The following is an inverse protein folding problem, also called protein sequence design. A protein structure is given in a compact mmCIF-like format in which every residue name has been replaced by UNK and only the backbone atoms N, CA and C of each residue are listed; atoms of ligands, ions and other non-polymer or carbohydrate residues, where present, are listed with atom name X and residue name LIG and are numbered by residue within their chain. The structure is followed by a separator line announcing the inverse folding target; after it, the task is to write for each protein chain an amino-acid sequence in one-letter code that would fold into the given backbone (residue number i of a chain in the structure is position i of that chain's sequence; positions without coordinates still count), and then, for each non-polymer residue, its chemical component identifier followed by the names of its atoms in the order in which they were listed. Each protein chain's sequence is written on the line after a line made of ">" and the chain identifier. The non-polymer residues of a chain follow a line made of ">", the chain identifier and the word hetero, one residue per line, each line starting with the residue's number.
data_IF_913072159277
#
_entry.id   IF_913072159277
#
_cell.length_a   1.000
_cell.length_b   1.000
_cell.length_c   1.000
_cell.angle_alpha   90.00
_cell.angle_beta   90.00
_cell.angle_gamma   90.00
#
_symmetry.space_group_name_H-M   'P 1'
#
loop_
_entity.id
_entity.type
_entity.pdbx_description
1 polymer ?
#
# COMPACT_ATOMS: atom_id res chain seq x y z
N UNK A 1 22.41 63.64 -23.27
CA UNK A 1 22.99 63.36 -21.82
C UNK A 1 22.22 64.03 -20.50
N UNK A 2 22.15 62.82 -19.79
CA UNK A 2 21.17 62.18 -18.96
C UNK A 2 21.08 62.53 -17.49
N UNK A 3 19.42 62.96 -16.68
CA UNK A 3 19.50 62.29 -15.38
C UNK A 3 18.27 61.97 -15.42
N UNK A 4 17.79 61.00 -14.83
CA UNK A 4 17.31 59.70 -13.81
C UNK A 4 16.51 60.80 -13.02
N UNK A 5 15.44 59.94 -11.81
CA UNK A 5 15.25 58.85 -12.10
C UNK A 5 14.54 58.45 -10.46
N UNK A 6 12.97 57.40 -10.66
CA UNK A 6 12.60 57.03 -9.34
C UNK A 6 10.70 56.76 -9.79
N UNK A 7 10.47 55.95 -10.23
CA UNK A 7 10.58 54.62 -8.81
C UNK A 7 9.08 54.19 -9.26
N UNK A 8 8.16 52.89 -8.94
CA UNK A 8 8.78 51.62 -9.60
C UNK A 8 7.58 50.95 -10.49
N UNK A 9 8.08 49.45 -10.79
CA UNK A 9 7.42 48.65 -10.72
C UNK A 9 6.41 47.81 -11.24
N UNK A 10 6.80 47.81 -13.07
CA UNK A 10 5.37 46.47 -13.49
C UNK A 10 5.55 45.01 -13.40
N UNK A 11 5.08 44.24 -12.71
CA UNK A 11 5.23 42.84 -13.29
C UNK A 11 4.42 42.00 -12.12
N UNK A 12 2.85 41.67 -12.59
CA UNK A 12 1.75 40.76 -12.48
C UNK A 12 2.08 39.87 -13.44
N UNK A 13 2.65 38.68 -12.97
CA UNK A 13 3.28 37.37 -14.05
C UNK A 13 2.03 36.97 -13.83
N UNK A 14 0.66 36.82 -14.69
CA UNK A 14 -0.36 35.69 -14.65
C UNK A 14 0.50 34.27 -14.99
N UNK A 15 0.79 33.99 -13.63
CA UNK A 15 1.43 32.86 -13.86
C UNK A 15 -0.16 31.68 -14.18
N UNK A 16 -0.40 30.74 -15.16
CA UNK A 16 -1.70 29.50 -15.95
C UNK A 16 -1.28 28.85 -14.24
N UNK A 17 -2.34 29.25 -13.14
CA UNK A 17 -2.77 28.21 -12.58
C UNK A 17 -3.46 26.92 -13.33
N UNK A 18 -2.87 25.93 -13.48
CA UNK A 18 -3.25 24.46 -14.33
C UNK A 18 -4.17 24.53 -13.33
N UNK A 19 -5.30 24.07 -13.98
CA UNK A 19 -6.61 23.42 -13.16
C UNK A 19 -6.28 22.17 -12.53
N UNK A 20 -6.04 21.93 -11.43
CA UNK A 20 -6.08 20.82 -10.86
C UNK A 20 -7.28 20.11 -11.19
N UNK A 21 -7.59 19.51 -11.42
CA UNK A 21 -8.44 18.44 -12.08
C UNK A 21 -9.10 17.45 -10.92
N UNK A 22 -10.09 17.57 -10.47
CA UNK A 22 -10.82 17.19 -10.12
C UNK A 22 -10.82 16.37 -8.84
N UNK A 23 -10.81 16.53 -7.59
CA UNK A 23 -10.98 15.48 -6.61
C UNK A 23 -11.87 14.29 -6.36
N UNK A 24 -11.25 13.51 -7.28
CA UNK A 24 -12.07 11.74 -7.03
C UNK A 24 -11.15 11.48 -5.92
N UNK A 25 -11.86 9.99 -5.28
CA UNK A 25 -11.18 9.80 -4.40
C UNK A 25 -10.06 9.94 -4.02
N UNK A 26 -9.22 10.32 -3.02
CA UNK A 26 -8.28 10.97 -3.12
C UNK A 26 -7.22 9.20 -2.73
N UNK A 27 -7.13 9.26 -4.68
CA UNK A 27 -5.98 8.20 -4.79
C UNK A 27 -4.91 8.41 -4.26
N UNK A 28 -3.86 7.37 -3.47
CA UNK A 28 -2.79 7.50 -2.86
C UNK A 28 -2.24 7.92 -3.96
N UNK A 29 -0.70 8.50 -3.49
CA UNK A 29 0.39 8.40 -4.48
C UNK A 29 1.43 7.55 -5.08
N UNK A 30 1.03 6.38 -4.50
CA UNK A 30 1.45 5.20 -4.77
C UNK A 30 0.61 4.11 -5.63
N UNK A 31 -0.67 4.42 -5.43
CA UNK A 31 -1.83 3.98 -6.93
C UNK A 31 -1.73 4.56 -8.28
N UNK A 32 -1.11 5.70 -7.96
CA UNK A 32 -1.45 6.49 -9.46
C UNK A 32 0.16 6.07 -9.99
N UNK A 33 0.92 5.76 -9.35
CA UNK A 33 2.09 5.18 -9.73
C UNK A 33 2.23 3.43 -10.36
N UNK A 34 1.63 2.86 -9.31
CA UNK A 34 1.34 1.43 -9.81
C UNK A 34 0.00 1.34 -11.29
N UNK A 35 -0.89 2.07 -10.66
CA UNK A 35 -1.56 2.58 -12.21
C UNK A 35 -1.02 2.51 -13.65
N UNK A 36 -0.07 3.61 -13.31
CA UNK A 36 1.08 3.72 -14.67
C UNK A 36 1.91 2.84 -14.83
N UNK A 37 2.70 2.22 -13.23
CA UNK A 37 3.11 0.65 -14.50
C UNK A 37 2.62 -0.22 -14.72
N UNK A 38 1.60 -0.35 -14.28
CA UNK A 38 0.34 -1.24 -15.05
C UNK A 38 -0.05 -1.19 -16.62
N UNK A 39 0.01 0.40 -16.76
CA UNK A 39 -0.63 0.81 -18.23
C UNK A 39 0.76 1.37 -19.23
N UNK A 40 1.63 0.55 -19.25
CA UNK A 40 3.06 0.89 -19.70
C UNK A 40 3.00 0.19 -21.18
N UNK A 41 2.07 -0.81 -21.28
CA UNK A 41 1.77 -1.56 -23.08
C UNK A 41 1.16 -0.43 -23.93
N UNK A 42 0.18 0.39 -22.95
CA UNK A 42 -0.17 1.21 -23.74
C UNK A 42 0.46 2.77 -24.12
N UNK A 43 1.29 2.76 -23.41
CA UNK A 43 2.70 4.04 -23.62
C UNK A 43 3.46 3.68 -22.84
N UNK A 44 4.99 4.03 -24.10
CA UNK A 44 6.15 3.84 -23.56
C UNK A 44 6.05 5.26 -22.73
N UNK A 45 7.07 4.55 -21.34
CA UNK A 45 7.63 6.08 -20.59
C UNK A 45 9.13 6.26 -21.02
N UNK A 46 9.29 7.19 -20.93
CA UNK A 46 10.56 8.14 -20.99
C UNK A 46 11.38 7.04 -19.77
N UNK A 47 13.30 7.04 -20.59
CA UNK A 47 13.79 5.99 -19.51
C UNK A 47 14.12 6.38 -18.29
N UNK A 48 13.92 8.11 -17.96
CA UNK A 48 14.24 8.43 -16.73
C UNK A 48 12.70 8.45 -15.73
N UNK A 49 11.57 7.96 -16.80
CA UNK A 49 10.43 8.30 -16.20
C UNK A 49 10.22 6.79 -15.17
N UNK A 50 10.61 5.85 -16.56
CA UNK A 50 10.59 4.49 -16.18
C UNK A 50 11.63 4.08 -14.93
N UNK A 51 12.83 5.01 -14.85
CA UNK A 51 14.05 4.80 -13.61
C UNK A 51 12.94 5.27 -12.29
N UNK A 52 12.45 6.36 -12.31
CA UNK A 52 11.41 6.98 -11.32
C UNK A 52 10.14 6.22 -11.08
N UNK A 53 9.76 5.29 -11.56
CA UNK A 53 8.98 4.23 -11.35
C UNK A 53 9.33 3.11 -10.53
N UNK A 54 10.42 3.15 -11.00
CA UNK A 54 10.81 1.59 -10.48
C UNK A 54 11.53 1.61 -9.26
N UNK A 55 12.36 2.99 -9.47
CA UNK A 55 12.95 3.33 -7.86
C UNK A 55 11.99 3.13 -6.81
N UNK A 56 10.50 3.90 -7.18
CA UNK A 56 9.42 4.13 -5.82
C UNK A 56 8.67 3.26 -5.47
N UNK A 57 8.29 2.06 -6.92
CA UNK A 57 7.79 0.70 -6.77
C UNK A 57 8.58 -0.13 -5.40
N UNK A 58 9.74 -0.18 -5.69
CA UNK A 58 10.88 -0.88 -4.95
C UNK A 58 11.14 -0.54 -3.59
N UNK A 59 10.94 0.55 -3.63
CA UNK A 59 10.81 1.33 -1.78
C UNK A 59 10.04 1.07 -1.48
N UNK A 60 8.49 1.13 -2.45
CA UNK A 60 6.92 0.95 -1.31
C UNK A 60 6.89 -0.58 -1.28
N UNK A 61 7.14 -1.31 -2.27
CA UNK A 61 7.27 -2.64 -2.08
C UNK A 61 7.85 -3.58 -0.64
N UNK A 62 9.19 -3.04 -0.86
CA UNK A 62 10.12 -3.10 0.54
C UNK A 62 9.13 -2.89 1.52
N UNK A 63 8.85 -1.80 1.85
CA UNK A 63 8.31 -0.82 3.26
C UNK A 63 7.18 -1.57 3.28
N UNK A 64 5.96 -2.03 2.40
CA UNK A 64 5.01 -2.49 2.38
C UNK A 64 4.95 -3.95 2.83
N UNK A 65 6.20 -4.91 2.18
CA UNK A 65 5.87 -5.89 2.37
C UNK A 65 6.42 -6.12 4.04
N UNK A 66 7.47 -5.67 4.80
CA UNK A 66 7.71 -5.49 6.12
C UNK A 66 6.76 -5.38 6.71
N UNK A 67 6.07 -4.10 6.78
CA UNK A 67 4.86 -3.46 7.75
C UNK A 67 3.64 -4.93 7.54
N UNK A 68 3.69 -5.64 6.04
CA UNK A 68 2.39 -6.81 5.97
C UNK A 68 2.59 -7.91 6.96
N UNK A 69 4.11 -8.25 6.97
CA UNK A 69 4.22 -9.50 7.77
C UNK A 69 4.45 -8.75 9.00
N UNK A 70 4.48 -7.41 9.55
CA UNK A 70 4.49 -7.28 11.24
C UNK A 70 2.97 -7.33 11.02
N UNK A 71 2.14 -7.09 10.48
CA UNK A 71 0.75 -6.67 11.17
C UNK A 71 0.21 -8.60 11.21
N UNK A 72 0.59 -9.15 10.62
CA UNK A 72 0.42 -10.71 10.51
C UNK A 72 0.88 -11.78 11.60
N UNK A 73 1.94 -11.08 12.43
CA UNK A 73 2.97 -11.41 12.93
C UNK A 73 2.58 -12.23 14.40
N UNK A 74 1.45 -11.65 15.06
CA UNK A 74 0.51 -11.77 16.35
C UNK A 74 -0.22 -13.01 16.02
N UNK A 75 -0.85 -13.36 14.33
CA UNK A 75 -2.04 -14.36 13.69
C UNK A 75 -1.48 -15.78 14.50
N UNK A 76 -2.04 -16.83 14.43
CA UNK A 76 -1.62 -18.00 14.64
C UNK A 76 -1.11 -18.62 13.06
N UNK A 77 0.20 -19.34 13.16
CA UNK A 77 0.71 -19.76 11.99
C UNK A 77 -0.07 -20.89 11.08
N UNK A 78 -1.00 -21.47 11.23
CA UNK A 78 -2.45 -21.81 10.73
C UNK A 78 -3.22 -20.92 9.96
N UNK A 79 -3.29 -20.17 10.92
CA UNK A 79 -4.24 -18.63 10.19
C UNK A 79 -4.34 -18.39 8.73
N UNK A 80 -5.26 -19.03 8.05
CA UNK A 80 -5.47 -18.61 6.43
C UNK A 80 -4.95 -17.33 6.30
N UNK A 81 -5.40 -16.50 6.92
CA UNK A 81 -5.37 -14.96 6.60
C UNK A 81 -3.90 -14.59 6.52
N UNK A 82 -3.03 -15.28 8.12
CA UNK A 82 -1.22 -15.38 7.66
C UNK A 82 -0.60 -15.79 6.37
N UNK A 83 -1.04 -16.84 6.29
CA UNK A 83 -0.57 -17.65 5.19
C UNK A 83 -0.29 -17.21 3.84
N UNK A 84 -1.78 -16.59 3.51
CA UNK A 84 -2.24 -15.87 2.44
C UNK A 84 -1.50 -15.14 2.67
N UNK A 85 -0.94 -13.59 3.35
CA UNK A 85 -0.12 -12.32 3.52
C UNK A 85 1.21 -12.98 3.94
N UNK A 86 2.25 -14.05 4.27
CA UNK A 86 3.17 -13.98 3.81
C UNK A 86 3.34 -14.56 2.24
N UNK A 87 2.69 -15.12 1.82
CA UNK A 87 2.80 -16.26 0.42
C UNK A 87 2.81 -14.32 -0.46
N UNK A 88 1.88 -13.45 -0.29
CA UNK A 88 2.16 -12.21 -1.02
C UNK A 88 3.50 -11.41 -0.70
N UNK A 89 3.75 -11.83 0.76
CA UNK A 89 5.38 -10.87 1.01
C UNK A 89 6.40 -11.63 0.21
N UNK A 90 6.06 -13.25 0.38
CA UNK A 90 7.10 -13.64 -0.35
C UNK A 90 7.34 -13.17 -1.92
N UNK A 91 6.63 -13.08 -2.85
CA UNK A 91 5.93 -13.24 -3.81
C UNK A 91 6.46 -12.23 -4.39
N UNK A 92 6.64 -10.71 -3.55
CA UNK A 92 6.68 -9.76 -3.66
C UNK A 92 8.24 -9.40 -3.34
N UNK A 93 8.92 -10.28 -2.59
CA UNK A 93 10.74 -10.49 -2.21
C UNK A 93 11.19 -10.80 -3.37
N UNK A 94 10.70 -12.03 -3.68
CA UNK A 94 10.51 -12.80 -5.12
C UNK A 94 11.14 -11.77 -5.99
N UNK A 95 10.04 -11.11 -6.47
CA UNK A 95 10.00 -10.26 -7.76
C UNK A 95 10.80 -9.61 -7.64
N UNK A 96 11.02 -8.59 -6.62
CA UNK A 96 12.18 -7.50 -6.05
C UNK A 96 13.77 -8.19 -6.04
N UNK A 97 13.94 -9.21 -6.07
CA UNK A 97 15.18 -9.90 -5.87
C UNK A 97 15.42 -10.14 -7.68
N UNK A 98 14.67 -10.54 -8.55
CA UNK A 98 15.19 -10.47 -9.86
C UNK A 98 15.70 -9.64 -10.80
N UNK A 99 15.44 -8.54 -10.15
CA UNK A 99 16.10 -7.51 -11.37
C UNK A 99 15.58 -7.32 -12.77
N UNK A 100 16.28 -6.37 -12.88
CA UNK A 100 15.88 -6.10 -14.75
C UNK A 100 16.99 -6.62 -15.45
N UNK A 101 16.39 -7.44 -16.12
CA UNK A 101 17.58 -8.33 -17.45
C UNK A 101 18.22 -6.90 -18.35
N UNK A 102 18.63 -7.71 -19.24
CA UNK A 102 19.09 -6.82 -20.05
C UNK A 102 18.31 -5.88 -21.06
N UNK A 103 18.36 -5.02 -21.26
CA UNK A 103 17.44 -3.95 -22.62
C UNK A 103 16.22 -3.27 -21.58
N UNK A 104 15.57 -2.71 -22.79
CA UNK A 104 14.85 -1.74 -22.34
C UNK A 104 13.15 -2.37 -21.98
N UNK A 105 12.96 -3.65 -22.75
CA UNK A 105 11.88 -4.39 -22.70
C UNK A 105 11.91 -5.49 -21.62
N UNK A 106 12.63 -5.61 -20.91
CA UNK A 106 13.06 -6.43 -19.91
C UNK A 106 13.14 -5.49 -18.87
N UNK A 107 13.27 -4.62 -18.86
CA UNK A 107 13.14 -3.18 -17.16
C UNK A 107 11.66 -2.87 -17.68
N UNK A 108 11.11 -2.77 -18.66
CA UNK A 108 9.68 -2.55 -18.80
C UNK A 108 8.81 -3.59 -18.06
N UNK A 109 9.11 -4.94 -18.23
CA UNK A 109 7.99 -6.01 -17.94
C UNK A 109 8.72 -6.35 -16.59
N UNK A 110 9.88 -5.84 -15.55
CA UNK A 110 10.27 -5.97 -14.31
C UNK A 110 9.63 -4.85 -13.73
N UNK A 111 9.70 -3.21 -14.44
CA UNK A 111 8.68 -2.50 -13.61
C UNK A 111 7.05 -3.03 -13.33
N UNK A 112 6.27 -3.66 -14.54
CA UNK A 112 5.18 -4.00 -14.46
C UNK A 112 5.06 -5.14 -13.44
N UNK A 113 6.19 -5.95 -13.20
CA UNK A 113 5.60 -7.21 -11.89
C UNK A 113 6.17 -6.19 -11.01
N UNK A 114 6.77 -5.57 -10.57
CA UNK A 114 6.67 -4.56 -9.30
C UNK A 114 5.36 -4.00 -9.30
N UNK A 115 4.66 -3.49 -10.13
CA UNK A 115 3.45 -2.64 -9.94
C UNK A 115 1.93 -3.42 -9.78
N UNK A 116 2.17 -4.96 -10.51
CA UNK A 116 1.54 -6.48 -9.79
C UNK A 116 1.56 -6.40 -8.02
N UNK A 117 2.94 -6.63 -7.65
CA UNK A 117 3.39 -6.81 -6.39
C UNK A 117 3.03 -5.90 -5.45
N UNK A 118 2.90 -4.57 -5.89
CA UNK A 118 2.32 -3.23 -5.13
C UNK A 118 0.91 -3.57 -4.83
N UNK A 119 0.29 -3.91 -6.20
CA UNK A 119 -1.32 -3.77 -6.09
C UNK A 119 -1.73 -4.78 -5.95
N UNK A 120 -0.76 -5.59 -5.16
CA UNK A 120 -1.54 -7.40 -4.69
C UNK A 120 -1.48 -7.01 -3.05
N UNK A 121 0.26 -6.01 -2.79
CA UNK A 121 0.41 -5.94 -0.96
C UNK A 121 -1.20 -4.72 -0.93
N UNK A 122 -1.72 -3.56 -1.48
CA UNK A 122 -1.96 -2.73 -1.25
C UNK A 122 -4.02 -3.87 -1.23
N UNK A 123 -4.14 -4.36 -1.51
CA UNK A 123 -5.04 -5.27 -1.82
C UNK A 123 -5.26 -6.03 -0.58
N UNK A 124 -4.32 -6.61 -0.19
CA UNK A 124 -4.30 -7.54 1.34
C UNK A 124 -4.29 -7.02 2.17
N UNK A 125 -3.42 -5.88 2.08
CA UNK A 125 -3.71 -4.94 3.46
C UNK A 125 -5.01 -4.10 3.78
N UNK A 126 -5.95 -3.80 2.54
CA UNK A 126 -6.94 -3.35 2.72
C UNK A 126 -8.39 -4.92 3.18
N UNK A 127 -7.94 -6.01 2.30
CA UNK A 127 -8.61 -7.15 3.32
C UNK A 127 -8.55 -7.64 4.72
N UNK A 128 -7.35 -7.05 5.33
CA UNK A 128 -6.52 -7.14 6.35
C UNK A 128 -7.72 -6.34 7.20
N UNK A 129 -8.01 -4.66 6.91
CA UNK A 129 -7.98 -3.72 7.18
C UNK A 129 -9.96 -4.06 7.49
N UNK A 130 -10.30 -4.73 6.56
CA UNK A 130 -12.18 -4.72 6.27
C UNK A 130 -12.55 -6.13 7.45
N UNK A 131 -11.23 -7.18 7.06
CA UNK A 131 -11.85 -8.01 8.27
C UNK A 131 -11.32 -7.70 9.50
N UNK A 132 -10.08 -6.99 10.18
CA UNK A 132 -10.06 -6.26 11.85
C UNK A 132 -11.07 -5.63 12.39
N UNK A 133 -12.04 -4.57 11.20
CA UNK A 133 -12.74 -3.70 11.38
C UNK A 133 -14.58 -4.53 11.10
N UNK A 134 -14.63 -5.91 10.63
CA UNK A 134 -15.71 -6.64 11.36
C UNK A 134 -15.52 -7.23 12.78
N UNK A 135 -14.55 -6.97 13.82
CA UNK A 135 -14.41 -7.22 15.01
C UNK A 135 -13.95 -6.72 16.01
N UNK A 136 -15.96 -6.39 16.12
CA UNK A 136 -17.07 -5.78 17.51
C UNK A 136 -16.44 -6.52 18.53
N UNK A 137 -15.41 -5.75 19.17
CA UNK A 137 -15.48 -6.92 20.55
C UNK A 137 -16.87 -6.58 21.16
N UNK A 138 -17.71 -7.80 21.06
CA UNK A 138 -18.84 -8.41 21.69
C UNK A 138 -18.17 -8.42 23.66
N UNK A 139 -18.79 -7.17 24.38
CA UNK A 139 -18.23 -7.09 25.61
C UNK A 139 -18.15 -8.37 26.08
N UNK A 140 -17.13 -8.95 27.09
CA UNK A 140 -17.78 -9.95 28.03
C UNK A 140 -18.44 -9.93 28.92
N UNK A 141 -19.55 -9.94 28.66
CA UNK A 141 -21.19 -10.20 29.27
C UNK A 141 -21.26 -11.57 29.42
N UNK A 142 -21.16 -12.25 30.09
CA UNK A 142 -21.61 -13.34 30.81
C UNK A 142 -21.05 -13.74 32.46
N UNK A 143 -20.99 -13.82 33.54
CA UNK A 143 -20.94 -14.20 34.69
C UNK A 143 -20.15 -15.40 34.64
N UNK A 144 -19.12 -15.62 35.53
CA UNK A 144 -18.58 -17.08 36.43
C UNK A 144 -19.71 -17.42 37.69
N UNK A 145 -19.25 -18.54 37.55
CA UNK A 145 -19.97 -19.39 38.96
C UNK A 145 -21.42 -20.01 38.51
N UNK A 146 -21.66 -21.11 38.10
CA UNK A 146 -22.35 -22.23 38.34
C UNK A 146 -21.98 -23.44 38.96
N UNK A 147 -21.94 -23.23 40.48
CA UNK A 147 -21.37 -24.35 41.41
C UNK A 147 -22.10 -24.94 41.42
N UNK A 148 -21.43 -25.88 41.17
CA UNK A 148 -22.13 -27.88 41.03
C UNK A 148 -21.87 -28.17 42.44
N UNK A 149 -22.64 -28.65 43.04
CA UNK A 149 -22.25 -29.75 43.96
C UNK A 149 -22.87 -30.37 44.50
N UNK A 150 -22.13 -31.99 44.60
CA UNK A 150 -23.21 -32.63 44.42
C UNK A 150 -24.12 -33.29 46.05
N UNK A 151 -25.51 -33.33 46.47
CA UNK A 151 -26.00 -33.70 47.20
C UNK A 151 -25.16 -34.59 48.61
N UNK A 152 -25.55 -33.50 49.90
CA UNK A 152 -25.88 -34.51 50.97
C UNK A 152 -27.34 -34.97 51.38
N UNK A 153 -26.91 -36.58 51.45
CA UNK A 153 -28.25 -37.35 51.63
C UNK A 153 -28.17 -37.11 52.93
N UNK A 154 -29.94 -36.64 54.06
CA UNK A 154 -30.32 -36.52 54.78
C UNK A 154 -31.21 -37.70 55.40
N UNK A 155 -31.13 -38.46 55.92
CA UNK A 155 -31.72 -39.84 56.27
C UNK A 155 -31.80 -39.96 57.22
N UNK A 156 -32.63 -39.58 58.55
CA UNK A 156 -33.07 -40.34 59.45
C UNK A 156 -32.61 -41.63 60.27
#
# INVERSE_FOLDING_TARGET
>A
MPASSRTGHPVGELTPVRPQAADGPRRSPIEDVIREALSMDRLLPTPDRMRALTTRLLAFVGAAATALEESVDDLPMDDPVRRDALAVVKEARYRRGIGPGDGYGSAMAFTRSLGQAADALVRQRRRLAHDQGGHDPVGPDASPIGFNTPECLDER
#
